data_IF_790240455660
#
_entry.id   IF_790240455660
#
_cell.length_a   1.000
_cell.length_b   1.000
_cell.length_c   1.000
_cell.angle_alpha   90.00
_cell.angle_beta   90.00
_cell.angle_gamma   90.00
#
_symmetry.space_group_name_H-M   'P 1'
#
loop_
_entity.id
_entity.type
_entity.pdbx_description
1 polymer ?
#
# COMPACT_ATOMS: atom_id res chain seq x y z
N UNK A 1 24.51 -7.98 -21.40
CA UNK A 1 23.57 -7.49 -21.66
C UNK A 1 23.17 -8.44 -20.72
N UNK A 2 22.54 -9.66 -21.06
CA UNK A 2 21.61 -10.67 -20.08
C UNK A 2 22.27 -11.04 -18.82
N UNK A 3 23.96 -10.73 -18.91
CA UNK A 3 24.76 -10.76 -17.54
C UNK A 3 24.80 -9.74 -16.73
N UNK A 4 24.52 -8.42 -17.29
CA UNK A 4 24.70 -7.48 -16.93
C UNK A 4 22.87 -7.17 -15.61
N UNK A 5 22.06 -7.49 -16.51
CA UNK A 5 20.98 -7.38 -15.72
C UNK A 5 20.99 -8.67 -14.35
N UNK A 6 21.63 -9.83 -14.00
CA UNK A 6 21.08 -10.68 -13.39
C UNK A 6 22.24 -10.41 -12.12
N UNK A 7 23.50 -9.65 -12.78
CA UNK A 7 24.68 -9.35 -11.62
C UNK A 7 23.75 -8.01 -11.04
N UNK A 8 22.88 -7.07 -11.16
CA UNK A 8 22.33 -6.21 -10.28
C UNK A 8 21.78 -6.63 -9.71
N UNK A 9 20.15 -7.83 -9.96
CA UNK A 9 19.49 -8.93 -9.06
C UNK A 9 20.51 -9.65 -8.04
N UNK A 10 21.69 -9.95 -8.51
CA UNK A 10 22.89 -10.63 -7.56
C UNK A 10 23.43 -9.85 -6.90
N UNK A 11 23.69 -8.34 -6.94
CA UNK A 11 24.62 -7.83 -5.65
C UNK A 11 23.55 -7.21 -4.44
N UNK A 12 22.47 -6.93 -4.92
CA UNK A 12 21.31 -6.49 -3.91
C UNK A 12 20.82 -7.33 -3.08
N UNK A 13 21.31 -8.58 -2.39
CA UNK A 13 20.57 -9.54 -2.00
C UNK A 13 21.86 -9.41 -0.81
N UNK A 14 22.93 -8.87 -0.34
CA UNK A 14 23.34 -8.93 0.71
C UNK A 14 23.17 -7.84 1.94
N UNK A 15 22.36 -7.37 1.86
CA UNK A 15 22.77 -6.58 2.97
C UNK A 15 20.81 -5.83 3.14
N UNK A 16 20.17 -6.34 3.85
CA UNK A 16 18.46 -5.79 4.13
C UNK A 16 18.11 -5.93 5.48
N UNK A 17 17.79 -4.70 5.70
CA UNK A 17 17.19 -4.54 7.14
C UNK A 17 15.91 -4.28 6.26
N UNK A 18 14.61 -4.73 7.21
CA UNK A 18 13.51 -4.26 5.96
C UNK A 18 12.98 -2.95 6.59
N UNK A 19 12.54 -1.98 5.98
CA UNK A 19 11.45 -0.84 6.65
C UNK A 19 10.43 -0.33 5.27
N UNK A 20 9.26 -0.54 4.55
CA UNK A 20 8.59 -0.34 4.12
C UNK A 20 7.32 0.19 3.97
N UNK A 21 7.17 1.35 3.92
CA UNK A 21 5.37 1.80 4.56
C UNK A 21 4.90 0.64 2.68
N UNK A 22 3.20 0.26 3.34
CA UNK A 22 2.48 0.10 2.47
C UNK A 22 2.80 -0.95 1.44
N UNK A 23 2.52 -2.34 1.46
CA UNK A 23 3.19 -3.40 0.70
C UNK A 23 1.83 -4.11 -0.11
N UNK A 24 1.05 -4.43 0.58
CA UNK A 24 -0.71 -4.70 0.14
C UNK A 24 -1.11 -3.74 -0.08
N UNK A 25 -2.34 -3.44 -0.89
CA UNK A 25 -3.22 -2.01 -0.82
C UNK A 25 -4.52 -2.22 0.47
N UNK A 26 -4.30 -3.17 0.71
CA UNK A 26 -6.03 -3.73 1.99
C UNK A 26 -5.29 -3.03 2.59
N UNK A 27 -4.34 -2.90 2.89
CA UNK A 27 -3.20 -2.29 4.41
C UNK A 27 -4.20 -0.75 4.60
N UNK A 28 -4.04 -0.43 3.66
CA UNK A 28 -5.00 1.31 3.76
C UNK A 28 -6.67 1.04 3.50
N UNK A 29 -7.16 1.67 4.22
CA UNK A 29 -8.45 1.69 3.56
C UNK A 29 -8.72 2.26 2.34
N UNK A 30 -8.20 3.39 1.92
CA UNK A 30 -8.54 4.05 0.44
C UNK A 30 -8.04 3.00 -0.74
N UNK A 31 -7.46 2.29 -0.21
CA UNK A 31 -6.59 0.61 -1.06
C UNK A 31 -7.69 -0.30 -1.57
N UNK A 32 -8.72 -0.46 -0.58
CA UNK A 32 -10.13 -1.46 -1.15
C UNK A 32 -10.36 -0.66 -1.88
N UNK A 33 -10.41 0.19 -2.35
CA UNK A 33 -11.28 0.85 -3.34
C UNK A 33 -10.45 0.99 -5.01
N UNK A 34 -10.99 0.77 -5.93
CA UNK A 34 -10.48 1.52 -7.55
C UNK A 34 -9.08 0.86 -7.67
N UNK A 35 -9.25 -0.48 -7.42
CA UNK A 35 -7.46 -0.93 -7.92
C UNK A 35 -7.36 -1.31 -9.03
N UNK A 36 -5.89 -1.57 -10.23
CA UNK A 36 -6.34 -1.59 -11.46
C UNK A 36 -6.08 -3.00 -11.77
N UNK A 37 -6.01 -3.94 -10.53
CA UNK A 37 -5.47 -5.34 -10.94
C UNK A 37 -7.14 -6.64 -10.01
N UNK A 38 -7.01 -7.07 -9.93
CA UNK A 38 -7.06 -8.75 -9.61
C UNK A 38 -6.63 -9.21 -8.62
N UNK A 39 -5.50 -9.70 -8.78
CA UNK A 39 -4.54 -10.39 -8.00
C UNK A 39 -3.27 -9.38 -8.11
N UNK A 40 -2.20 -9.27 -6.94
CA UNK A 40 -1.31 -8.74 -6.77
C UNK A 40 -0.69 -9.85 -5.48
N UNK A 41 0.81 -9.48 -6.16
CA UNK A 41 2.25 -10.33 -5.11
C UNK A 41 3.02 -9.72 -4.90
N UNK A 42 3.31 -9.22 -4.14
CA UNK A 42 4.63 -8.92 -3.56
C UNK A 42 5.74 -9.41 -2.73
N UNK A 43 6.98 -9.31 -2.90
CA UNK A 43 7.99 -9.66 -2.14
C UNK A 43 9.11 -8.74 -1.99
N UNK A 44 9.91 -8.92 -0.55
CA UNK A 44 10.40 -7.75 -0.14
C UNK A 44 11.61 -8.80 0.97
N UNK A 45 12.41 -8.14 1.50
CA UNK A 45 13.79 -8.37 2.72
C UNK A 45 12.23 -8.80 3.82
N UNK A 46 12.66 -9.74 4.55
CA UNK A 46 11.93 -10.05 5.97
C UNK A 46 13.03 -9.07 6.85
N UNK A 47 12.82 -8.80 8.19
CA UNK A 47 13.45 -8.32 9.18
C UNK A 47 14.23 -9.97 9.73
N UNK A 48 14.01 -10.67 9.40
CA UNK A 48 14.97 -12.00 9.42
C UNK A 48 15.93 -12.26 8.52
N UNK A 49 17.32 -13.02 8.51
CA UNK A 49 18.30 -12.96 8.23
C UNK A 49 18.11 -13.97 6.95
N UNK A 50 18.22 -14.10 5.74
CA UNK A 50 17.85 -15.19 5.36
C UNK A 50 16.20 -15.69 4.77
N UNK A 51 15.33 -14.75 5.03
CA UNK A 51 14.25 -15.29 5.05
C UNK A 51 13.39 -13.63 3.96
N UNK A 52 12.46 -13.79 3.50
CA UNK A 52 12.04 -12.95 2.58
C UNK A 52 10.08 -12.98 2.55
N UNK A 53 9.81 -11.75 3.06
CA UNK A 53 8.14 -11.69 3.04
C UNK A 53 7.57 -11.79 1.49
N UNK A 54 6.20 -12.43 1.67
CA UNK A 54 5.55 -12.72 0.57
C UNK A 54 4.11 -12.12 0.63
N UNK A 55 3.69 -10.90 0.44
CA UNK A 55 2.75 -10.76 0.46
C UNK A 55 1.52 -10.97 -0.92
N UNK A 56 -0.28 -11.86 -1.03
CA UNK A 56 -0.71 -11.95 -2.05
C UNK A 56 -2.06 -11.51 -1.36
N UNK A 57 -2.97 -10.33 -2.36
CA UNK A 57 -3.77 -9.58 -2.50
C UNK A 57 -4.72 -10.19 -3.52
N UNK A 58 -6.20 -10.27 -3.08
CA UNK A 58 -7.30 -10.15 -4.29
C UNK A 58 -7.70 -9.30 -3.91
N UNK A 59 -8.37 -8.37 -5.05
CA UNK A 59 -9.43 -7.46 -5.29
C UNK A 59 -10.69 -8.11 -6.26
N UNK A 60 -11.91 -6.99 -5.95
CA UNK A 60 -12.66 -7.74 -6.64
C UNK A 60 -13.63 -6.97 -6.66
N UNK A 61 -13.82 -6.23 -7.75
CA UNK A 61 -14.93 -4.71 -7.80
C UNK A 61 -16.44 -5.06 -8.51
N UNK A 62 -17.45 -5.49 -8.37
CA UNK A 62 -18.40 -5.55 -8.42
C UNK A 62 -19.91 -4.31 -8.68
N UNK A 63 -19.51 -3.78 -9.90
CA UNK A 63 -20.23 -2.61 -9.90
C UNK A 63 -19.60 -1.20 -9.20
N UNK A 64 -20.63 -0.58 -8.04
CA UNK A 64 -19.74 0.19 -6.99
C UNK A 64 -19.14 -0.64 -5.40
N UNK A 65 -19.67 -1.68 -5.85
CA UNK A 65 -19.14 -2.76 -4.33
C UNK A 65 -17.83 -3.11 -5.32
N UNK A 66 -16.72 -2.91 -3.70
CA UNK A 66 -15.50 -3.48 -3.69
C UNK A 66 -14.71 -4.63 -2.40
N UNK A 67 -14.26 -5.15 -3.09
CA UNK A 67 -13.70 -6.35 -2.14
C UNK A 67 -12.72 -6.21 -1.75
N UNK A 68 -11.63 -6.58 -0.96
CA UNK A 68 -10.26 -6.92 -1.05
C UNK A 68 -9.96 -7.43 -0.08
N UNK A 69 -9.01 -8.51 -0.09
CA UNK A 69 -8.38 -9.43 1.30
C UNK A 69 -7.45 -9.62 0.27
N UNK A 70 -6.24 -9.76 1.78
CA UNK A 70 -4.55 -9.83 1.63
C UNK A 70 -3.94 -10.75 2.87
N UNK A 71 -2.91 -11.06 2.36
CA UNK A 71 -2.23 -11.59 3.35
C UNK A 71 -0.68 -11.51 3.38
N UNK A 72 0.26 -11.98 3.97
CA UNK A 72 1.62 -11.77 4.13
C UNK A 72 2.01 -13.45 4.86
N UNK A 73 3.07 -14.23 4.20
CA UNK A 73 3.55 -14.77 4.54
C UNK A 73 5.21 -14.81 4.61
N UNK A 74 5.82 -15.79 5.27
CA UNK A 74 7.48 -15.58 4.98
C UNK A 74 7.90 -16.97 4.15
N UNK A 75 8.79 -16.48 3.45
CA UNK A 75 9.77 -18.12 2.74
C UNK A 75 11.27 -18.00 3.06
N UNK A 76 11.46 -18.97 3.50
CA UNK A 76 10.89 -20.67 3.60
C UNK A 76 10.04 -21.20 4.06
N UNK A 77 9.72 -20.67 5.24
CA UNK A 77 8.69 -21.30 6.29
C UNK A 77 7.41 -20.59 6.57
N UNK A 78 6.74 -21.12 5.14
CA UNK A 78 5.60 -20.90 4.65
C UNK A 78 4.41 -21.41 5.83
N UNK A 79 3.81 -20.50 6.44
CA UNK A 79 3.07 -20.23 7.28
C UNK A 79 1.83 -20.27 7.19
N UNK A 80 0.51 -20.43 7.10
CA UNK A 80 -1.07 -19.94 6.85
C UNK A 80 -1.77 -19.35 7.75
N UNK A 81 -0.97 -18.94 9.39
CA UNK A 81 -1.54 -18.73 10.36
C UNK A 81 -1.17 -16.99 10.52
N UNK A 82 -0.92 -16.32 9.35
CA UNK A 82 -0.38 -14.75 9.59
C UNK A 82 -1.85 -13.89 9.61
N UNK A 83 -1.62 -12.79 9.93
CA UNK A 83 -3.00 -11.72 9.76
C UNK A 83 -3.22 -11.58 8.08
N UNK A 84 -4.53 -11.61 8.37
CA UNK A 84 -5.45 -11.69 7.10
C UNK A 84 -5.66 -10.05 7.02
N UNK A 85 -5.50 -9.30 5.86
CA UNK A 85 -5.99 -8.02 5.88
C UNK A 85 -7.61 -8.36 4.98
N UNK A 86 -8.21 -7.57 5.42
CA UNK A 86 -9.76 -7.57 5.05
C UNK A 86 -10.59 -5.73 4.64
N UNK A 87 -10.86 -5.66 2.97
CA UNK A 87 -11.83 -4.62 2.68
C UNK A 87 -13.09 -4.37 2.20
N UNK A 88 -13.47 -3.43 2.88
CA UNK A 88 -14.82 -3.40 2.13
C UNK A 88 -14.88 -2.13 1.52
N UNK A 89 -16.01 -1.76 -0.04
CA UNK A 89 -15.59 -0.46 -0.06
C UNK A 89 -16.80 -0.24 -1.23
N UNK A 90 -17.51 0.87 -1.01
CA UNK A 90 -18.53 1.63 -1.99
C UNK A 90 -17.71 3.17 -2.69
N UNK A 91 -17.94 2.54 -3.85
CA UNK A 91 -17.55 4.06 -5.12
C UNK A 91 -18.39 3.91 -5.85
N UNK A 92 -18.57 5.17 -5.95
CA UNK A 92 -19.58 5.85 -6.72
C UNK A 92 -19.88 6.95 -7.37
N UNK A 93 -19.44 7.66 -8.53
CA UNK A 93 -19.31 8.69 -9.05
C UNK A 93 -17.99 9.84 -8.82
N UNK A 94 -16.91 8.86 -8.60
CA UNK A 94 -15.79 9.23 -8.19
C UNK A 94 -15.62 9.48 -6.91
N UNK A 95 -17.00 9.33 -6.06
CA UNK A 95 -16.99 9.27 -4.42
C UNK A 95 -16.77 7.89 -4.00
N UNK A 96 -15.66 7.57 -2.68
CA UNK A 96 -16.16 6.51 -1.90
C UNK A 96 -16.01 6.89 -0.75
N UNK A 97 -16.77 4.90 0.07
CA UNK A 97 -16.36 5.22 1.27
C UNK A 97 -15.36 3.40 1.58
N UNK A 98 -14.67 3.55 2.80
CA UNK A 98 -14.35 2.13 2.60
C UNK A 98 -13.77 1.76 3.68
N UNK A 99 -13.91 0.91 4.32
CA UNK A 99 -13.30 -0.04 5.70
C UNK A 99 -12.63 -0.97 5.23
N UNK A 100 -11.57 -1.02 6.55
CA UNK A 100 -10.66 -2.23 6.14
C UNK A 100 -9.94 -2.79 7.70
N UNK A 101 -9.83 -4.21 8.03
CA UNK A 101 -10.01 -4.64 9.22
C UNK A 101 -9.22 -6.08 8.94
N UNK A 102 -8.33 -6.31 10.17
CA UNK A 102 -7.31 -7.32 10.35
C UNK A 102 -7.91 -8.38 10.92
N UNK A 103 -7.49 -9.82 10.31
CA UNK A 103 -8.41 -11.04 11.32
C UNK A 103 -7.47 -11.93 11.18
N UNK A 104 -7.38 -13.35 11.72
CA UNK A 104 -6.64 -14.84 11.02
C UNK A 104 -7.37 -15.31 10.19
N UNK A 105 -6.60 -16.75 9.41
CA UNK A 105 -7.39 -17.28 8.22
C UNK A 105 -8.80 -18.25 9.36
N UNK A 106 -8.32 -18.81 10.63
CA UNK A 106 -9.37 -19.40 11.18
C UNK A 106 -10.26 -18.49 11.89
N UNK A 107 -10.26 -17.39 11.78
CA UNK A 107 -11.11 -16.40 12.27
C UNK A 107 -12.00 -15.42 11.12
N UNK A 108 -12.08 -15.94 10.28
CA UNK A 108 -12.69 -15.29 8.87
C UNK A 108 -13.80 -15.08 8.86
N UNK A 109 -14.61 -15.90 9.69
CA UNK A 109 -15.94 -15.88 9.74
C UNK A 109 -16.78 -15.70 11.19
N UNK A 110 -16.13 -15.05 12.31
CA UNK A 110 -16.05 -14.75 13.59
C UNK A 110 -15.94 -13.11 13.16
N UNK A 111 -16.63 -12.13 12.91
CA UNK A 111 -16.61 -10.17 13.50
C UNK A 111 -16.50 -10.42 14.71
N UNK A 112 -16.00 -11.05 15.75
CA UNK A 112 -15.94 -10.74 17.22
C UNK A 112 -14.19 -11.06 17.06
N UNK A 113 -13.47 -11.49 16.00
CA UNK A 113 -11.94 -11.74 16.31
C UNK A 113 -11.45 -10.50 15.66
N UNK A 114 -12.44 -10.10 14.61
CA UNK A 114 -11.83 -8.97 13.49
C UNK A 114 -11.21 -7.66 14.49
N UNK A 115 -9.73 -7.17 14.01
CA UNK A 115 -9.12 -6.21 14.71
C UNK A 115 -10.75 -4.47 14.39
N UNK A 116 -9.98 -3.25 15.50
CA UNK A 116 -11.00 -2.15 15.17
C UNK A 116 -10.65 -1.58 13.37
N UNK A 117 -12.19 -1.60 12.83
CA UNK A 117 -11.82 -1.59 11.50
C UNK A 117 -11.80 0.17 11.31
N UNK A 118 -10.40 0.44 10.23
CA UNK A 118 -10.17 1.94 9.94
C UNK A 118 -10.91 2.28 8.56
N UNK A 119 -11.57 3.34 8.46
CA UNK A 119 -12.44 4.08 7.61
C UNK A 119 -11.57 4.75 6.71
N UNK A 120 -12.06 4.95 5.25
CA UNK A 120 -11.61 5.82 4.50
C UNK A 120 -12.85 6.74 3.84
N UNK A 121 -13.13 7.83 3.74
CA UNK A 121 -13.86 8.45 3.02
C UNK A 121 -12.85 9.41 2.16
N UNK A 122 -13.56 9.97 0.65
CA UNK A 122 -12.72 10.22 -0.37
C UNK A 122 -12.66 10.19 -1.38
N UNK A 123 -12.57 11.47 -2.58
CA UNK A 123 -12.59 11.05 -4.20
C UNK A 123 -11.50 10.46 -4.62
N UNK A 124 -12.07 9.47 -5.63
CA UNK A 124 -10.62 8.52 -6.14
C UNK A 124 -11.34 7.93 -7.40
N UNK A 125 -10.63 6.81 -8.24
CA UNK A 125 -11.26 6.82 -9.67
C UNK A 125 -9.75 6.00 -10.11
N UNK A 126 -9.93 5.03 -11.02
CA UNK A 126 -9.02 4.16 -11.45
C UNK A 126 -9.63 4.11 -13.54
N UNK A 127 -8.16 4.54 -13.74
CA UNK A 127 -8.83 3.99 -15.31
C UNK A 127 -7.72 3.01 -16.05
N UNK A 128 -8.65 1.99 -16.71
CA UNK A 128 -7.41 0.77 -17.60
C UNK A 128 -8.01 1.15 -19.22
N UNK A 129 -6.78 1.18 -19.54
CA UNK A 129 -7.14 1.35 -21.08
C UNK A 129 -7.37 -0.29 -21.95
N UNK A 130 -6.23 -1.50 -21.40
CA UNK A 130 -6.07 -2.35 -21.80
C UNK A 130 -5.81 -3.66 -20.85
N UNK A 131 -6.54 -4.89 -20.89
CA UNK A 131 -6.13 -5.70 -20.19
C UNK A 131 -5.01 -6.28 -20.76
N UNK A 132 -4.19 -6.59 -22.16
CA UNK A 132 -3.45 -7.13 -23.10
C UNK A 132 -2.37 -5.97 -23.03
N UNK A 133 -2.31 -4.48 -22.74
CA UNK A 133 -1.36 -3.61 -22.51
C UNK A 133 -1.31 -2.62 -21.34
N UNK A 134 -1.49 -3.42 -20.05
CA UNK A 134 -1.31 -2.38 -19.08
C UNK A 134 -1.12 -0.87 -18.47
N UNK A 135 -1.76 -0.66 -19.52
CA UNK A 135 -1.95 1.30 -19.35
C UNK A 135 -3.17 1.10 -18.43
N UNK A 136 -2.60 2.14 -17.63
CA UNK A 136 -3.81 2.26 -15.88
C UNK A 136 -3.03 3.63 -15.68
N UNK A 137 -4.23 4.46 -14.96
CA UNK A 137 -4.02 5.84 -14.15
C UNK A 137 -5.17 5.64 -12.36
N UNK A 138 -4.43 5.99 -11.36
CA UNK A 138 -5.20 6.10 -10.80
C UNK A 138 -4.95 7.08 -9.80
N UNK A 139 -5.75 7.52 -9.29
CA UNK A 139 -6.55 8.73 -8.45
C UNK A 139 -6.97 8.81 -6.87
N UNK A 140 -6.34 9.06 -5.96
CA UNK A 140 -6.93 8.71 -4.33
C UNK A 140 -6.87 10.06 -3.86
N UNK A 141 -7.91 10.91 -3.27
CA UNK A 141 -7.72 11.89 -2.04
C UNK A 141 -8.69 11.39 -1.05
N UNK A 142 -8.17 10.88 0.35
CA UNK A 142 -8.49 9.92 1.35
C UNK A 142 -8.66 10.91 2.65
N UNK A 143 -9.73 10.93 3.38
CA UNK A 143 -9.74 11.74 4.65
C UNK A 143 -10.08 10.00 5.52
N UNK A 144 -8.68 9.58 6.36
CA UNK A 144 -8.79 8.66 6.98
C UNK A 144 -9.01 8.96 8.70
N UNK A 145 -9.92 8.91 9.59
CA UNK A 145 -10.22 9.06 11.16
C UNK A 145 -9.44 7.93 11.47
N UNK A 146 -9.02 8.41 12.44
CA UNK A 146 -7.99 7.47 13.33
C UNK A 146 -9.40 6.46 14.45
N UNK A 147 -9.88 7.15 15.24
CA UNK A 147 -11.09 7.08 16.22
C UNK A 147 -12.40 7.22 16.04
N UNK A 148 -13.23 6.65 14.33
CA UNK A 148 -14.41 6.81 14.32
C UNK A 148 -14.99 5.83 15.01
N UNK A 149 -14.40 4.62 14.61
CA UNK A 149 -15.22 3.35 14.99
C UNK A 149 -14.52 2.64 16.12
N UNK A 150 -14.76 2.34 16.98
CA UNK A 150 -14.16 2.00 18.47
C UNK A 150 -14.84 0.51 18.69
N UNK A 151 -14.17 -0.43 19.19
CA UNK A 151 -14.51 -1.84 19.58
C UNK A 151 -14.72 -2.09 21.05
N UNK A 152 -16.10 -2.09 21.50
CA UNK A 152 -16.71 -2.16 22.77
C UNK A 152 -17.06 -3.62 23.52
N UNK A 153 -16.67 -4.52 24.43
CA UNK A 153 -16.85 -5.86 24.37
C UNK A 153 -17.53 -6.81 23.47
N UNK A 154 -16.40 -6.66 22.10
CA UNK A 154 -16.55 -7.32 20.66
C UNK A 154 -17.51 -6.87 20.10
N UNK A 155 -17.82 -5.94 19.68
CA UNK A 155 -18.92 -5.14 19.17
C UNK A 155 -18.34 -3.91 18.55
N UNK A 156 -18.73 -3.30 17.46
CA UNK A 156 -18.17 -2.23 16.93
C UNK A 156 -18.95 -1.06 16.81
N UNK A 157 -18.48 0.26 17.47
CA UNK A 157 -19.75 1.30 17.73
C UNK A 157 -18.95 2.34 16.58
N UNK A 158 -19.86 3.26 17.17
CA UNK A 158 -19.43 4.87 16.74
C UNK A 158 -18.49 5.38 17.81
N UNK A 159 -17.99 6.14 17.89
CA UNK A 159 -17.16 7.04 18.65
C UNK A 159 -17.83 7.99 19.01
N UNK A 160 -18.67 8.16 19.84
CA UNK A 160 -19.86 9.96 20.10
C UNK A 160 -19.06 10.88 20.29
N UNK A 161 -17.83 10.81 20.87
CA UNK A 161 -16.41 11.76 21.35
C UNK A 161 -15.13 11.88 20.21
N UNK A 162 -15.82 11.03 18.68
CA UNK A 162 -15.20 11.52 17.61
C UNK A 162 -14.83 13.23 17.22
N UNK A 163 -13.47 13.20 17.23
CA UNK A 163 -12.31 14.53 16.64
C UNK A 163 -12.12 14.24 15.28
N UNK A 164 -12.60 15.38 14.49
CA UNK A 164 -12.57 15.56 13.09
C UNK A 164 -11.56 16.21 12.73
N UNK A 165 -10.60 16.42 13.83
CA UNK A 165 -9.15 16.83 13.47
C UNK A 165 -7.69 15.83 13.68
N UNK A 166 -8.40 14.77 14.06
CA UNK A 166 -7.78 13.46 14.43
C UNK A 166 -7.79 12.45 13.15
N UNK A 167 -7.62 12.91 12.27
CA UNK A 167 -7.84 12.30 11.00
C UNK A 167 -6.31 12.78 10.21
N UNK A 168 -6.14 11.43 9.24
CA UNK A 168 -4.52 11.76 8.23
C UNK A 168 -5.88 11.96 6.51
N UNK A 169 -5.08 12.49 6.16
CA UNK A 169 -5.50 13.26 4.61
C UNK A 169 -4.37 12.82 3.58
N UNK A 170 -4.66 11.78 2.72
CA UNK A 170 -3.79 10.96 1.77
C UNK A 170 -4.20 11.16 0.55
N UNK A 171 -3.07 11.51 -0.32
CA UNK A 171 -3.34 11.76 -1.68
C UNK A 171 -2.29 10.92 -2.39
N UNK A 172 -2.99 10.28 -3.56
CA UNK A 172 -2.27 9.31 -4.22
C UNK A 172 -2.44 9.45 -6.05
N UNK A 173 -1.43 9.95 -6.92
CA UNK A 173 -1.51 9.78 -7.86
C UNK A 173 -0.29 8.54 -8.99
N UNK A 174 -1.28 7.83 -9.77
CA UNK A 174 -0.10 7.06 -10.04
C UNK A 174 -0.69 6.72 -11.54
N UNK A 175 -0.03 6.42 -12.49
CA UNK A 175 0.39 5.61 -14.08
C UNK A 175 1.14 4.88 -14.11
N UNK A 176 0.74 4.39 -15.42
CA UNK A 176 1.81 3.20 -16.06
C UNK A 176 1.83 3.66 -17.75
N UNK A 177 0.91 4.76 -18.08
CA UNK A 177 0.78 4.83 -19.06
C UNK A 177 1.34 5.25 -20.51
N UNK A 178 2.98 6.16 -19.90
CA UNK A 178 4.16 6.33 -20.72
C UNK A 178 5.03 5.75 -19.94
N UNK A 179 5.33 5.39 -19.12
CA UNK A 179 6.08 4.93 -18.17
C UNK A 179 5.52 4.77 -16.22
N UNK A 180 6.35 4.44 -15.36
CA UNK A 180 5.63 4.35 -14.47
C UNK A 180 5.70 5.79 -13.09
N UNK A 181 4.90 6.25 -13.37
CA UNK A 181 4.50 7.63 -12.09
C UNK A 181 3.81 7.01 -11.17
N UNK A 182 4.54 7.83 -10.19
CA UNK A 182 4.14 7.94 -8.64
C UNK A 182 4.19 9.04 -8.32
N UNK A 183 3.12 9.44 -7.92
CA UNK A 183 3.07 11.24 -6.69
C UNK A 183 2.49 10.27 -5.43
N UNK A 184 2.59 10.66 -4.23
CA UNK A 184 1.69 10.04 -3.33
C UNK A 184 2.26 10.97 -2.01
N UNK A 185 1.15 11.64 -1.34
CA UNK A 185 1.81 12.33 -0.16
C UNK A 185 0.11 11.54 1.24
N UNK A 186 0.87 11.99 2.41
CA UNK A 186 0.40 11.36 3.39
C UNK A 186 0.93 12.48 4.79
N UNK A 187 -0.72 13.39 5.08
CA UNK A 187 -0.47 13.82 5.96
C UNK A 187 -0.07 13.04 7.56
N UNK A 188 0.59 13.70 8.46
CA UNK A 188 -0.16 13.09 10.12
C UNK A 188 -1.35 13.78 10.51
N UNK A 189 -1.58 13.89 11.83
CA UNK A 189 -3.37 14.15 11.89
C UNK A 189 -3.33 15.86 11.40
N UNK A 190 -4.45 16.10 11.20
CA UNK A 190 -4.79 17.80 10.71
C UNK A 190 -5.01 18.18 12.15
N UNK A 191 -5.27 17.91 13.39
CA UNK A 191 -4.83 18.73 14.74
C UNK A 191 -3.40 18.54 14.66
N UNK A 192 -2.22 18.00 14.24
CA UNK A 192 -0.46 18.25 14.34
C UNK A 192 -0.20 19.60 13.55
N UNK A 193 -0.84 19.43 12.35
CA UNK A 193 -1.08 20.30 11.24
C UNK A 193 -1.17 21.65 11.89
N UNK A 194 -2.74 21.98 12.48
CA UNK A 194 -3.64 23.04 13.11
C UNK A 194 -2.59 23.40 14.20
N UNK A 195 -1.82 22.96 14.29
CA UNK A 195 -1.00 23.34 15.96
C UNK A 195 0.31 23.45 15.47
N UNK A 196 1.20 23.60 14.19
CA UNK A 196 2.29 24.08 13.63
C UNK A 196 3.25 22.91 13.39
N UNK A 197 2.46 21.50 13.80
CA UNK A 197 3.63 20.51 13.71
C UNK A 197 3.23 19.71 12.39
N UNK A 198 3.72 20.53 11.67
CA UNK A 198 3.09 19.56 9.73
C UNK A 198 4.03 18.25 9.71
N UNK A 199 3.49 17.13 10.65
CA UNK A 199 4.42 16.27 9.70
C UNK A 199 3.36 15.48 8.58
N UNK A 200 4.56 14.98 7.73
CA UNK A 200 4.22 14.33 6.49
C UNK A 200 5.14 13.41 5.70
N UNK A 201 4.54 12.29 4.86
CA UNK A 201 5.26 11.14 4.04
C UNK A 201 5.19 11.75 2.41
N UNK A 202 6.12 11.42 1.56
CA UNK A 202 5.62 12.19 0.48
C UNK A 202 6.60 10.98 -0.34
N UNK A 203 5.84 10.22 -1.89
CA UNK A 203 6.48 9.69 -2.43
C UNK A 203 6.52 9.91 -4.12
N UNK A 204 7.44 10.03 -4.86
CA UNK A 204 7.77 10.08 -6.21
C UNK A 204 8.35 9.56 -7.05
N UNK A 205 7.76 8.87 -7.77
CA UNK A 205 8.78 8.07 -8.79
C UNK A 205 8.38 8.44 -10.45
N UNK A 206 9.45 9.21 -11.11
CA UNK A 206 9.45 9.77 -12.17
C UNK A 206 9.78 8.69 -13.45
N UNK A 207 9.14 8.89 -14.82
CA UNK A 207 9.33 7.96 -15.67
C UNK A 207 10.70 7.91 -16.22
N UNK A 208 11.22 7.01 -16.89
CA UNK A 208 12.25 6.96 -17.89
C UNK A 208 11.89 6.00 -18.94
N UNK A 209 11.52 5.80 -19.21
CA UNK A 209 10.98 4.36 -20.11
C UNK A 209 10.50 3.40 -19.70
N UNK A 210 11.06 1.98 -19.52
CA UNK A 210 10.91 0.96 -18.69
C UNK A 210 11.31 1.21 -17.44
N UNK A 211 12.27 2.53 -17.02
CA UNK A 211 13.00 2.26 -15.49
C UNK A 211 12.49 3.67 -15.38
N UNK A 212 12.52 3.86 -13.99
CA UNK A 212 11.92 4.71 -13.28
C UNK A 212 13.18 5.26 -12.17
N UNK A 213 13.33 6.64 -11.54
CA UNK A 213 14.08 7.53 -10.69
C UNK A 213 12.57 7.35 -9.45
N UNK A 214 12.95 6.86 -7.94
CA UNK A 214 12.15 6.65 -6.93
C UNK A 214 13.18 7.89 -5.93
N UNK A 215 11.98 8.62 -5.29
CA UNK A 215 12.55 9.48 -4.33
C UNK A 215 11.05 9.73 -3.60
N UNK A 216 11.74 9.12 -1.98
CA UNK A 216 10.73 9.74 -0.92
C UNK A 216 11.21 10.08 0.10
N UNK A 217 10.18 10.47 1.45
CA UNK A 217 10.48 10.86 2.58
C UNK A 217 9.76 10.69 3.35
N UNK A 218 10.11 9.77 4.73
CA UNK A 218 8.83 9.08 5.69
C UNK A 218 9.01 9.97 6.47
N UNK A 219 7.71 10.12 7.59
CA UNK A 219 7.27 11.25 8.63
C UNK A 219 8.22 11.31 9.71
N UNK A 220 9.13 10.51 9.66
CA UNK A 220 10.38 10.49 10.66
C UNK A 220 11.40 11.55 9.59
N UNK A 221 11.18 12.14 8.39
CA UNK A 221 12.15 13.11 8.11
C UNK A 221 13.22 12.46 7.00
N UNK A 222 13.36 11.11 6.85
CA UNK A 222 14.50 10.28 6.09
C UNK A 222 14.50 10.74 4.92
N UNK A 223 14.81 11.05 3.84
CA UNK A 223 15.07 11.02 2.36
C UNK A 223 14.93 9.53 2.37
N UNK A 224 14.36 8.64 1.32
CA UNK A 224 15.21 7.43 0.22
C UNK A 224 15.43 8.29 -0.72
N UNK A 225 16.30 7.33 -1.81
CA UNK A 225 16.73 7.12 -3.22
C UNK A 225 16.36 5.94 -3.77
N UNK A 226 15.92 6.01 -4.94
CA UNK A 226 15.80 4.49 -5.72
C UNK A 226 16.08 4.51 -7.27
N UNK A 227 15.86 3.54 -7.81
CA UNK A 227 15.79 2.92 -8.99
C UNK A 227 14.80 1.82 -9.28
N UNK A 228 13.71 1.92 -10.04
CA UNK A 228 12.94 0.57 -9.99
C UNK A 228 12.38 0.86 -12.17
N UNK A 229 12.05 -0.35 -12.14
CA UNK A 229 11.61 -1.09 -13.55
C UNK A 229 10.29 -1.47 -13.50
N UNK A 230 9.81 -1.14 -14.52
CA UNK A 230 8.45 -1.70 -14.59
C UNK A 230 7.98 -2.22 -16.02
N UNK A 231 7.36 -3.54 -16.26
CA UNK A 231 7.05 -4.50 -17.06
C UNK A 231 5.61 -4.63 -16.92
N UNK A 232 5.11 -5.10 -18.27
CA UNK A 232 3.30 -4.96 -17.80
C UNK A 232 2.78 -5.19 -16.82
N UNK A 233 3.14 -6.52 -16.01
CA UNK A 233 2.32 -6.96 -14.85
C UNK A 233 3.52 -7.12 -13.38
N UNK A 234 4.71 -6.77 -13.98
CA UNK A 234 5.60 -6.48 -12.42
C UNK A 234 6.25 -5.24 -12.48
N UNK A 235 6.34 -4.68 -11.47
CA UNK A 235 7.02 -4.06 -10.84
C UNK A 235 8.42 -4.19 -10.00
N UNK A 236 9.25 -3.48 -10.08
CA UNK A 236 10.42 -3.69 -9.06
C UNK A 236 11.06 -2.61 -8.21
N UNK A 237 11.55 -2.37 -7.67
CA UNK A 237 12.08 -1.18 -6.82
C UNK A 237 13.01 -1.44 -5.70
N UNK A 238 14.30 -0.77 -5.77
CA UNK A 238 15.58 -0.89 -5.06
C UNK A 238 15.29 0.37 -4.53
N UNK A 239 15.56 0.78 -3.31
CA UNK A 239 16.29 1.77 -2.15
C UNK A 239 17.14 2.13 -1.45
N UNK A 240 17.59 3.28 -1.13
CA UNK A 240 18.76 3.38 -0.32
C UNK A 240 18.33 4.31 1.14
N UNK A 241 18.51 4.32 2.07
CA UNK A 241 18.28 4.84 2.73
C UNK A 241 18.82 5.80 3.44
N UNK A 242 19.25 7.63 3.19
CA UNK A 242 20.16 8.25 3.13
C UNK A 242 20.86 8.41 4.66
N UNK A 243 19.97 8.12 5.82
CA UNK A 243 19.97 7.90 7.27
C UNK A 243 20.64 7.12 7.39
N UNK A 244 19.99 5.54 7.14
CA UNK A 244 20.40 4.26 7.65
C UNK A 244 21.76 3.72 7.12
N UNK A 245 21.47 3.99 5.82
CA UNK A 245 22.90 3.62 4.73
C UNK A 245 22.22 2.07 4.23
N UNK A 246 20.92 1.68 4.56
CA UNK A 246 20.36 0.53 4.36
C UNK A 246 19.91 0.84 2.77
N UNK A 247 20.33 -0.40 2.00
CA UNK A 247 19.25 -0.59 0.90
C UNK A 247 18.09 -1.98 1.46
N UNK A 248 17.15 -1.41 0.56
CA UNK A 248 15.76 -2.41 0.67
C UNK A 248 15.48 -2.86 -0.94
N UNK A 249 14.91 -3.64 -1.07
CA UNK A 249 14.04 -3.52 -2.49
C UNK A 249 12.42 -4.17 -2.13
N UNK A 250 11.79 -4.22 -3.56
CA UNK A 250 10.65 -4.91 -3.42
C UNK A 250 10.65 -5.31 -4.82
N UNK A 251 9.72 -6.91 -5.41
CA UNK A 251 8.74 -6.87 -6.26
C UNK A 251 7.83 -7.29 -5.93
N UNK A 252 6.78 -6.41 -7.08
CA UNK A 252 5.56 -6.45 -7.30
C UNK A 252 5.19 -7.11 -8.81
N UNK A 253 4.00 -7.97 -8.37
CA UNK A 253 3.17 -8.29 -9.89
C UNK A 253 2.12 -8.60 -9.78
N UNK A 254 1.18 -7.91 -10.85
CA UNK A 254 0.02 -7.77 -10.63
C UNK A 254 -0.95 -8.34 -12.28
N UNK A 255 -1.98 -8.40 -11.85
CA UNK A 255 -3.31 -8.75 -13.16
C UNK A 255 -4.55 -8.49 -13.11
#
# INVERSE_FOLDING_TARGET
>A
MKKTVASVILFLTYLSFAFTIGTLSVENPGGVVNQPYFVRAITFPSAEEGKYTIGLEGHLGLGPINFSIGTFTKYPDLEFNETVHVGLGIAFGGFFISAKATTTVDSLTDMSAYSEPKIAFGLGGFRKTSILFPSWSRFELSYIPNDLIIKENGNFKLNESFDWTNAQVNLIIQSQDTGYFLFGFYSGTISELMNGNFKYSFELALPADFAYIYVSQGFDGNWKVGLGAILSFINALGTYDLRTSQITWNISAQF
#
